data_IF_129973284271
#
_entry.id   IF_129973284271
#
_cell.length_a   1.000
_cell.length_b   1.000
_cell.length_c   1.000
_cell.angle_alpha   90.00
_cell.angle_beta   90.00
_cell.angle_gamma   90.00
#
_symmetry.space_group_name_H-M   'P 1'
#
loop_
_entity.id
_entity.type
_entity.pdbx_description
1 polymer ?
#
# COMPACT_ATOMS: atom_id res chain seq x y z
N UNK A 1 11.21 4.86 15.33
CA UNK A 1 9.49 3.77 15.54
C UNK A 1 9.78 2.53 16.13
N UNK A 2 8.97 1.90 17.27
CA UNK A 2 8.84 0.71 17.66
C UNK A 2 7.82 -0.10 17.11
N UNK A 3 8.04 -1.76 16.82
CA UNK A 3 6.93 -2.66 15.97
C UNK A 3 6.75 -2.98 16.45
N UNK A 4 5.37 -3.91 17.58
CA UNK A 4 5.37 -5.19 17.89
C UNK A 4 4.64 -5.87 16.92
N UNK A 5 5.15 -7.08 16.97
CA UNK A 5 4.66 -8.24 15.67
C UNK A 5 4.19 -9.31 16.61
N UNK A 6 3.15 -9.93 16.75
CA UNK A 6 2.40 -10.71 17.48
C UNK A 6 1.67 -11.97 16.06
N UNK A 7 2.85 -13.23 16.15
CA UNK A 7 2.31 -14.08 15.20
C UNK A 7 2.04 -15.45 15.87
N UNK A 8 1.21 -16.10 15.84
CA UNK A 8 0.93 -17.40 16.32
C UNK A 8 -0.19 -18.65 16.03
N UNK A 9 -0.05 -19.16 16.06
CA UNK A 9 -1.15 -20.42 15.79
C UNK A 9 -1.35 -21.61 16.82
N UNK A 10 -2.69 -22.18 16.81
CA UNK A 10 -3.14 -23.26 17.71
C UNK A 10 -3.86 -24.34 16.68
N UNK A 11 -3.40 -25.18 16.55
CA UNK A 11 -3.93 -26.05 15.54
C UNK A 11 -4.28 -25.36 14.19
N UNK A 12 -5.32 -25.56 13.83
CA UNK A 12 -5.96 -24.36 12.16
C UNK A 12 -6.30 -23.43 12.61
N UNK A 13 -5.98 -22.44 13.80
CA UNK A 13 -6.42 -20.98 14.21
C UNK A 13 -5.08 -20.36 13.90
N UNK A 14 -5.14 -19.29 13.17
CA UNK A 14 -4.10 -18.67 13.13
C UNK A 14 -4.42 -17.07 13.98
N UNK A 15 -3.17 -16.50 14.37
CA UNK A 15 -3.86 -15.12 14.94
C UNK A 15 -2.16 -14.02 14.02
N UNK A 16 -2.90 -13.05 13.94
CA UNK A 16 -1.97 -12.02 13.66
C UNK A 16 -2.20 -10.44 13.95
N UNK A 17 -1.14 -9.90 14.73
CA UNK A 17 -1.53 -8.25 14.90
C UNK A 17 0.17 -7.88 14.81
N UNK A 18 0.33 -6.55 14.31
CA UNK A 18 1.14 -5.54 14.65
C UNK A 18 0.68 -4.80 14.91
N UNK A 19 1.43 -3.71 16.24
CA UNK A 19 1.11 -2.31 17.11
C UNK A 19 2.54 -1.55 16.24
N UNK A 20 2.49 -0.35 16.25
CA UNK A 20 3.65 0.79 15.99
C UNK A 20 3.41 1.93 16.66
N UNK A 21 4.28 2.04 17.45
CA UNK A 21 4.89 3.44 18.06
C UNK A 21 5.82 4.15 17.92
N UNK A 22 5.31 5.54 17.41
CA UNK A 22 6.35 6.83 16.82
C UNK A 22 5.95 7.75 18.18
N UNK A 23 6.67 8.75 18.14
CA UNK A 23 6.90 9.70 18.56
C UNK A 23 5.68 10.76 18.78
N UNK A 24 5.09 10.51 17.64
CA UNK A 24 3.37 11.09 17.39
C UNK A 24 2.60 10.73 17.14
N UNK A 25 2.41 9.42 17.36
CA UNK A 25 1.58 8.72 17.08
C UNK A 25 1.69 7.04 17.77
N UNK A 26 0.64 6.42 17.76
CA UNK A 26 0.26 4.83 17.76
C UNK A 26 -0.38 4.27 16.93
N UNK A 27 -0.61 3.28 16.45
CA UNK A 27 -1.31 2.33 15.31
C UNK A 27 -1.37 1.20 15.29
N UNK A 28 -2.82 0.71 14.80
CA UNK A 28 -2.43 -0.67 15.18
C UNK A 28 -2.09 -1.27 13.05
N UNK A 29 -1.07 -1.81 12.72
CA UNK A 29 -1.19 -1.54 11.16
C UNK A 29 -2.36 -3.23 10.73
N UNK A 30 -1.79 -3.93 11.57
CA UNK A 30 -3.29 -4.86 11.49
C UNK A 30 -3.42 -5.83 12.75
N UNK A 31 -4.79 -6.39 13.07
CA UNK A 31 -4.89 -7.36 14.14
C UNK A 31 -6.03 -7.92 13.60
N UNK A 32 -6.09 -9.51 13.42
CA UNK A 32 -6.98 -10.40 12.78
C UNK A 32 -6.71 -11.67 13.40
N UNK A 33 -7.88 -12.55 13.66
CA UNK A 33 -7.66 -14.05 13.56
C UNK A 33 -8.04 -15.04 11.95
N UNK A 34 -7.20 -15.71 12.41
CA UNK A 34 -7.19 -16.55 11.09
C UNK A 34 -8.05 -17.95 11.48
N UNK A 35 -8.44 -18.48 10.26
CA UNK A 35 -8.64 -19.96 10.23
C UNK A 35 -8.71 -20.61 8.77
N UNK A 36 -7.78 -22.13 9.05
CA UNK A 36 -7.39 -22.68 7.81
C UNK A 36 -8.60 -24.47 7.91
N UNK A 37 -9.60 -23.55 7.00
CA UNK A 37 -10.68 -24.27 7.14
C UNK A 37 -11.10 -25.50 6.29
N UNK A 38 -10.00 -25.18 4.89
CA UNK A 38 -9.97 -26.54 4.50
C UNK A 38 -8.47 -26.29 3.68
N UNK A 39 -7.66 -27.68 3.11
CA UNK A 39 -6.56 -27.65 2.37
C UNK A 39 -6.13 -26.35 1.72
N UNK A 40 -5.33 -25.82 1.94
CA UNK A 40 -5.29 -24.51 1.49
C UNK A 40 -6.07 -22.95 1.02
N UNK A 41 -6.61 -23.82 1.96
CA UNK A 41 -8.23 -22.00 2.04
C UNK A 41 -8.00 -21.66 3.37
N UNK A 42 -7.56 -20.47 3.82
CA UNK A 42 -7.93 -19.70 4.56
C UNK A 42 -8.59 -18.60 4.69
N UNK A 43 -9.40 -18.11 6.13
CA UNK A 43 -10.02 -17.18 5.87
C UNK A 43 -9.44 -16.46 7.27
N UNK A 44 -9.24 -14.71 6.97
CA UNK A 44 -9.25 -13.84 8.61
C UNK A 44 -10.35 -13.17 8.37
N UNK A 45 -10.27 -12.70 9.78
CA UNK A 45 -11.26 -11.46 10.29
C UNK A 45 -10.61 -10.70 11.30
N UNK A 46 -11.20 -8.96 11.09
CA UNK A 46 -10.61 -7.98 11.85
C UNK A 46 -10.01 -7.23 11.03
N UNK A 47 -8.98 -6.73 11.65
CA UNK A 47 -8.12 -5.22 10.18
C UNK A 47 -7.15 -6.26 9.52
N UNK A 48 -7.82 -6.79 8.16
CA UNK A 48 -6.98 -7.65 7.10
C UNK A 48 -6.58 -6.93 6.24
N UNK A 49 -5.66 -7.63 5.71
CA UNK A 49 -4.63 -6.66 4.37
C UNK A 49 -5.64 -6.41 3.13
N UNK A 50 -5.93 -5.30 2.92
CA UNK A 50 -6.56 -5.31 1.21
C UNK A 50 -5.28 -5.87 -0.02
N UNK A 51 -5.98 -7.26 -0.29
CA UNK A 51 -5.19 -7.76 -1.61
C UNK A 51 -5.26 -7.13 -2.84
N UNK A 52 -4.07 -6.21 -2.92
CA UNK A 52 -4.11 -5.11 -4.51
C UNK A 52 -3.13 -5.28 -5.18
N UNK A 53 -2.79 -5.90 -6.27
CA UNK A 53 -1.58 -5.55 -7.08
C UNK A 53 -0.08 -6.68 -6.46
N UNK A 54 1.30 -6.41 -7.40
CA UNK A 54 1.90 -6.93 -6.60
C UNK A 54 2.15 -6.86 -5.30
N UNK A 55 2.57 -8.42 -4.41
CA UNK A 55 2.54 -8.94 -3.05
C UNK A 55 4.08 -9.57 -3.17
N UNK A 56 4.05 -9.18 -1.81
CA UNK A 56 3.66 -8.59 -0.47
C UNK A 56 3.80 -7.07 -0.54
N UNK A 57 4.86 -6.42 -1.40
CA UNK A 57 4.90 -4.81 -1.72
C UNK A 57 4.94 -4.39 -3.47
N UNK A 58 4.81 -3.21 -4.23
CA UNK A 58 5.13 -3.39 -5.43
C UNK A 58 6.04 -2.40 -5.90
N UNK A 59 7.26 -3.08 -4.87
CA UNK A 59 8.72 -2.07 -4.68
C UNK A 59 9.96 -2.75 -3.90
N UNK A 60 11.25 -2.34 -4.05
CA UNK A 60 12.00 -3.14 -3.11
C UNK A 60 12.74 -2.14 -1.81
N UNK A 61 12.56 -0.61 -2.24
CA UNK A 61 12.87 0.47 -1.13
C UNK A 61 12.02 0.68 0.17
N UNK A 62 12.52 1.58 0.65
CA UNK A 62 11.96 2.14 1.96
C UNK A 62 11.05 2.73 2.13
N UNK A 63 10.49 3.33 0.53
CA UNK A 63 9.43 4.03 0.48
C UNK A 63 8.16 3.82 -0.12
N UNK A 64 8.34 2.31 -0.20
CA UNK A 64 7.21 1.96 -1.46
C UNK A 64 7.32 2.42 -2.43
N UNK A 65 6.35 1.89 -3.41
CA UNK A 65 5.72 2.51 -4.69
C UNK A 65 4.84 3.84 -4.58
N UNK A 66 4.53 4.66 -5.32
CA UNK A 66 3.72 5.50 -5.66
C UNK A 66 1.97 5.26 -5.46
N UNK A 67 1.98 3.40 -5.14
CA UNK A 67 0.83 3.05 -4.91
C UNK A 67 0.11 3.20 -3.17
N UNK A 68 1.44 3.31 -2.96
CA UNK A 68 1.34 2.93 -1.50
C UNK A 68 0.20 4.26 -0.78
N UNK A 69 0.93 5.45 -1.53
CA UNK A 69 0.53 7.52 -0.88
C UNK A 69 -1.13 7.37 -1.48
N UNK A 70 -1.81 6.45 -1.98
CA UNK A 70 -2.93 6.73 -2.99
C UNK A 70 -4.04 5.38 -2.18
N UNK A 71 -3.60 5.12 -1.14
CA UNK A 71 -4.54 3.68 -1.01
C UNK A 71 -4.42 2.28 -1.37
N UNK A 72 -3.17 1.86 -2.66
CA UNK A 72 -3.42 0.91 -3.58
C UNK A 72 -2.01 0.19 -2.82
N UNK A 73 -1.28 -0.41 -1.96
CA UNK A 73 -0.55 -0.74 -1.46
C UNK A 73 -0.05 -0.72 -0.34
N UNK A 74 -0.02 -2.08 0.33
CA UNK A 74 0.28 -2.28 1.78
C UNK A 74 -0.62 -1.54 2.72
N UNK A 75 -2.14 -1.90 2.18
CA UNK A 75 -3.16 -1.72 2.82
C UNK A 75 -4.18 -2.29 3.74
N UNK A 76 -4.75 -2.06 5.06
CA UNK A 76 -5.32 -2.92 5.63
C UNK A 76 -6.29 -2.36 6.00
N UNK A 77 -7.76 -3.00 6.05
CA UNK A 77 -8.96 -2.84 6.60
C UNK A 77 -9.53 -3.60 7.52
N UNK A 78 -10.45 -3.37 8.00
CA UNK A 78 -11.23 -3.65 8.92
C UNK A 78 -13.10 -4.94 8.10
N UNK A 79 -12.17 -6.09 8.15
CA UNK A 79 -13.03 -6.72 7.24
C UNK A 79 -12.47 -8.14 7.55
N UNK A 80 -13.29 -8.71 6.26
CA UNK A 80 -12.88 -10.34 5.88
C UNK A 80 -12.47 -10.70 4.85
N UNK A 81 -11.23 -11.65 4.91
CA UNK A 81 -9.81 -11.76 3.79
C UNK A 81 -10.06 -13.17 3.32
N UNK A 82 -10.82 -14.14 2.59
CA UNK A 82 -10.39 -15.49 2.11
C UNK A 82 -9.23 -15.33 0.82
N UNK A 83 -8.28 -16.56 1.54
CA UNK A 83 -7.09 -16.64 0.54
C UNK A 83 -7.38 -18.42 0.02
N UNK A 84 -6.98 -18.38 -0.99
CA UNK A 84 -6.95 -19.70 -1.66
C UNK A 84 -5.65 -19.72 -3.14
N UNK A 85 -4.66 -20.64 -2.12
CA UNK A 85 -3.59 -21.68 -2.69
C UNK A 85 -4.05 -22.25 -3.62
N UNK A 86 -3.98 -22.42 -5.46
CA UNK A 86 -4.51 -23.60 -5.79
C UNK A 86 -3.66 -24.28 -6.40
N UNK A 87 -3.60 -25.90 -6.32
CA UNK A 87 -2.48 -27.08 -6.43
C UNK A 87 -1.81 -26.35 -8.45
N UNK A 88 -2.75 -26.20 -9.61
CA UNK A 88 -2.47 -25.87 -10.60
C UNK A 88 -2.15 -24.10 -10.88
N UNK A 89 -1.44 -23.79 -9.79
CA UNK A 89 -0.73 -22.42 -9.62
C UNK A 89 -1.13 -21.45 -9.27
N UNK A 90 -2.89 -21.34 -9.63
CA UNK A 90 -3.40 -20.28 -9.19
C UNK A 90 -3.96 -19.94 -7.21
N UNK A 91 -3.78 -18.27 -7.39
CA UNK A 91 -4.15 -17.64 -5.89
C UNK A 91 -5.25 -17.34 -6.34
N UNK A 92 -5.98 -17.22 -5.07
CA UNK A 92 -7.80 -16.00 -5.51
C UNK A 92 -7.34 -15.58 -4.16
N UNK A 93 -7.60 -13.89 -3.87
CA UNK A 93 -7.76 -13.63 -3.04
C UNK A 93 -9.15 -12.94 -2.70
N UNK A 94 -10.15 -12.97 -1.84
CA UNK A 94 -11.72 -12.67 -2.02
C UNK A 94 -11.65 -11.67 -0.89
N UNK A 95 -11.86 -10.60 -0.68
CA UNK A 95 -12.22 -9.52 0.29
C UNK A 95 -13.42 -8.96 0.55
N UNK A 96 -13.94 -8.62 1.68
CA UNK A 96 -14.95 -7.57 2.27
C UNK A 96 -14.60 -6.78 3.73
N UNK A 97 -14.27 -5.65 3.05
CA UNK A 97 -14.08 -4.92 3.87
C UNK A 97 -15.09 -3.41 4.81
N UNK A 98 -15.59 -3.73 6.01
CA UNK A 98 -16.82 -3.01 6.22
C UNK A 98 -16.27 -1.60 6.12
N UNK A 99 -15.05 -1.26 6.58
CA UNK A 99 -14.66 0.03 6.58
C UNK A 99 -13.08 0.50 6.99
N UNK A 100 -12.59 1.36 6.94
CA UNK A 100 -10.90 1.26 7.18
C UNK A 100 -10.44 1.02 8.52
N UNK A 101 -8.95 0.69 8.88
CA UNK A 101 -8.76 -0.04 10.20
C UNK A 101 -9.05 1.32 11.42
N UNK A 102 -9.55 2.28 11.19
CA UNK A 102 -10.21 3.23 12.34
C UNK A 102 -11.60 3.35 12.37
N UNK A 103 -12.10 2.57 11.71
CA UNK A 103 -13.46 2.04 11.69
C UNK A 103 -14.75 3.12 11.08
N UNK A 104 -13.92 3.89 10.01
CA UNK A 104 -14.89 4.55 9.25
C UNK A 104 -15.12 6.26 10.18
N UNK A 105 -15.80 6.98 9.55
CA UNK A 105 -16.18 8.07 9.68
C UNK A 105 -16.61 8.88 11.43
N UNK A 106 -17.71 7.87 11.42
CA UNK A 106 -18.11 7.50 12.84
C UNK A 106 -17.41 6.73 13.98
N UNK A 107 -16.37 6.37 13.65
CA UNK A 107 -15.39 6.00 14.92
C UNK A 107 -14.65 6.84 15.64
N UNK A 108 -14.30 6.77 16.74
CA UNK A 108 -13.79 7.27 18.09
C UNK A 108 -12.62 7.55 17.71
N UNK A 109 -12.31 8.16 16.69
CA UNK A 109 -10.66 8.87 16.11
C UNK A 109 -11.02 10.08 15.54
N UNK A 110 -10.75 11.09 16.66
CA UNK A 110 -10.74 12.43 16.13
C UNK A 110 -10.03 13.00 14.92
N UNK A 111 -8.43 12.40 15.09
CA UNK A 111 -7.60 12.46 14.37
C UNK A 111 -7.29 11.15 13.08
N UNK A 112 -8.30 11.32 11.77
CA UNK A 112 -8.15 10.48 11.00
C UNK A 112 -6.68 10.06 10.21
N UNK A 113 -5.68 10.83 10.50
CA UNK A 113 -4.48 10.65 9.77
C UNK A 113 -3.61 9.75 11.32
N UNK A 114 -3.48 9.56 11.73
CA UNK A 114 -2.66 9.02 12.95
C UNK A 114 -3.31 7.63 12.80
N UNK A 115 -2.94 6.84 11.41
CA UNK A 115 -3.24 5.39 11.02
C UNK A 115 -1.91 4.82 10.02
N UNK A 116 -1.56 4.06 9.66
CA UNK A 116 -0.78 3.38 8.89
C UNK A 116 -0.64 3.43 7.42
N UNK A 117 -2.10 2.90 6.82
CA UNK A 117 -2.39 3.02 5.43
C UNK A 117 -2.67 4.31 4.91
N UNK A 118 -2.55 4.33 3.62
CA UNK A 118 -2.91 6.00 2.99
C UNK A 118 -4.97 5.46 3.11
N UNK A 119 -5.33 6.23 3.33
CA UNK A 119 -7.15 6.02 2.88
C UNK A 119 -7.82 7.40 2.96
N UNK A 120 -8.65 7.30 2.25
CA UNK A 120 -9.22 8.55 1.68
C UNK A 120 -10.48 8.95 3.16
N UNK A 121 -9.93 9.88 3.61
CA UNK A 121 -10.85 10.48 4.84
C UNK A 121 -11.34 12.00 4.69
N UNK A 122 -11.58 12.64 3.60
CA UNK A 122 -12.68 13.60 3.28
C UNK A 122 -12.30 13.90 1.33
N UNK A 123 -12.61 15.10 1.47
CA UNK A 123 -12.85 15.47 -0.02
C UNK A 123 -12.34 17.06 0.30
N UNK A 124 -10.98 17.35 -0.52
CA UNK A 124 -11.01 19.00 -1.01
C UNK A 124 -11.45 19.56 -1.56
N UNK A 125 -12.00 20.25 -0.73
CA UNK A 125 -12.84 21.65 -1.44
C UNK A 125 -12.01 22.69 -2.20
N UNK A 126 -12.53 23.36 -2.93
CA UNK A 126 -12.04 24.09 -3.81
C UNK A 126 -11.13 25.66 -2.82
N UNK A 127 -10.23 25.78 -3.16
CA UNK A 127 -9.37 27.05 -2.35
C UNK A 127 -8.88 26.56 -0.97
N UNK A 128 -9.40 24.95 -0.57
CA UNK A 128 -8.59 24.80 0.68
C UNK A 128 -6.81 24.18 0.27
N UNK A 129 -6.27 24.32 1.62
CA UNK A 129 -5.20 24.15 1.72
C UNK A 129 -5.19 22.52 1.41
N UNK A 130 -3.37 22.16 0.16
CA UNK A 130 -3.75 20.73 0.05
C UNK A 130 -3.32 19.86 1.41
N UNK A 131 -2.78 20.06 2.21
CA UNK A 131 -2.47 19.62 3.22
C UNK A 131 -3.42 20.00 5.03
N UNK A 132 -4.35 20.64 4.57
CA UNK A 132 -5.64 20.98 5.37
C UNK A 132 -6.20 19.72 5.91
N UNK A 133 -6.68 19.53 6.99
CA UNK A 133 -7.19 18.71 8.05
C UNK A 133 -9.14 18.78 6.79
N UNK A 134 -9.97 17.85 6.88
CA UNK A 134 -10.58 17.94 5.61
C UNK A 134 -12.24 18.82 6.27
N UNK A 135 -12.52 19.72 5.68
CA UNK A 135 -13.80 19.74 6.62
C UNK A 135 -14.94 19.24 6.02
N UNK A 136 -14.89 18.53 4.90
CA UNK A 136 -15.87 17.45 4.42
C UNK A 136 -15.65 16.12 4.54
N UNK A 137 -15.86 15.84 5.75
CA UNK A 137 -15.05 14.30 6.71
C UNK A 137 -15.68 13.13 5.40
N UNK A 138 -15.00 12.38 5.12
CA UNK A 138 -15.86 10.95 4.45
C UNK A 138 -15.14 9.79 4.54
N UNK A 139 -15.48 8.53 4.75
CA UNK A 139 -14.95 7.43 4.58
C UNK A 139 -15.06 6.18 3.91
N UNK A 140 -14.29 5.20 3.24
CA UNK A 140 -14.72 4.01 2.31
C UNK A 140 -15.49 3.29 3.39
N UNK A 141 -16.26 2.68 2.62
CA UNK A 141 -17.51 1.37 3.50
C UNK A 141 -17.63 0.35 2.48
N UNK A 142 -17.85 -0.98 3.10
CA UNK A 142 -18.94 -2.32 2.35
C UNK A 142 -17.69 -2.51 0.94
N UNK A 143 -16.53 -3.08 1.03
CA UNK A 143 -15.49 -2.46 -0.26
C UNK A 143 -15.47 -4.02 -0.32
N UNK A 144 -15.70 -4.70 -1.85
CA UNK A 144 -15.03 -5.92 -2.12
C UNK A 144 -14.33 -5.81 -2.60
N UNK A 145 -13.81 -6.58 -2.61
CA UNK A 145 -11.93 -6.99 -3.35
C UNK A 145 -11.89 -8.36 -3.75
N UNK A 146 -10.86 -8.44 -4.66
CA UNK A 146 -10.47 -9.51 -5.47
C UNK A 146 -9.52 -9.32 -6.27
N UNK A 147 -8.60 -10.51 -5.90
CA UNK A 147 -7.35 -10.44 -6.65
C UNK A 147 -6.77 -12.11 -7.35
N UNK A 148 -6.45 -12.02 -8.47
CA UNK A 148 -6.25 -13.66 -8.78
C UNK A 148 -4.84 -13.35 -9.38
N UNK A 149 -4.20 -14.92 -8.98
CA UNK A 149 -2.37 -14.54 -9.77
C UNK A 149 -2.47 -15.48 -10.28
N UNK A 150 -1.86 -15.82 -11.09
CA UNK A 150 -1.11 -17.49 -11.93
C UNK A 150 0.31 -17.57 -12.26
N UNK A 151 0.44 -18.24 -11.53
CA UNK A 151 2.25 -18.36 -11.23
C UNK A 151 2.82 -19.59 -12.26
N UNK A 152 3.67 -19.14 -13.32
CA UNK A 152 4.31 -20.18 -14.54
C UNK A 152 5.96 -19.89 -14.49
N UNK A 153 6.54 -20.95 -14.72
CA UNK A 153 8.18 -21.36 -15.29
C UNK A 153 8.07 -21.13 -16.67
N UNK A 154 8.95 -20.29 -17.26
CA UNK A 154 9.38 -20.58 -18.86
C UNK A 154 11.16 -20.29 -18.93
N UNK A 155 11.65 -21.78 -18.92
CA UNK A 155 12.94 -21.67 -18.89
C UNK A 155 13.83 -20.89 -17.56
N UNK A 156 13.08 -21.25 -16.35
CA UNK A 156 13.66 -21.11 -15.35
C UNK A 156 13.10 -19.76 -14.24
N UNK A 157 12.46 -18.75 -15.21
CA UNK A 157 12.04 -17.64 -14.95
C UNK A 157 10.77 -17.36 -14.21
N UNK A 158 10.43 -17.97 -13.14
CA UNK A 158 9.37 -18.00 -12.45
C UNK A 158 8.62 -16.62 -11.91
N UNK A 159 7.37 -16.50 -12.58
CA UNK A 159 6.58 -15.80 -12.79
C UNK A 159 4.86 -15.83 -12.30
N UNK A 160 5.23 -14.47 -11.74
CA UNK A 160 3.18 -14.32 -11.50
C UNK A 160 2.79 -13.16 -12.36
N UNK A 161 1.51 -13.37 -13.30
CA UNK A 161 0.81 -12.54 -13.88
C UNK A 161 -0.60 -12.68 -13.15
N UNK A 162 -1.16 -11.15 -12.69
CA UNK A 162 -2.49 -11.62 -11.74
C UNK A 162 -3.19 -9.57 -12.56
N UNK A 163 -4.24 -10.07 -12.06
CA UNK A 163 -5.24 -8.48 -11.98
C UNK A 163 -5.85 -8.61 -10.12
N UNK A 164 -6.45 -7.24 -9.85
CA UNK A 164 -6.86 -6.65 -9.05
C UNK A 164 -8.17 -6.27 -9.45
N UNK A 165 -9.27 -5.87 -8.62
CA UNK A 165 -10.02 -5.10 -8.48
C UNK A 165 -10.64 -4.86 -7.18
N UNK A 166 -11.14 -3.77 -6.90
CA UNK A 166 -12.04 -3.53 -5.85
C UNK A 166 -12.80 -2.44 -6.19
N UNK A 167 -14.08 -2.58 -5.18
CA UNK A 167 -15.44 -1.71 -5.43
C UNK A 167 -15.64 -1.26 -3.80
N UNK A 168 -16.18 -0.05 -3.95
CA UNK A 168 -16.79 0.42 -2.54
C UNK A 168 -18.06 1.10 -2.22
N UNK A 169 -18.32 1.96 -1.31
CA UNK A 169 -19.10 2.83 -1.18
C UNK A 169 -18.25 4.15 -0.58
N UNK A 170 -19.06 5.07 -0.56
CA UNK A 170 -18.39 6.54 0.25
C UNK A 170 -19.31 7.22 1.45
N UNK A 171 -18.99 7.40 2.73
CA UNK A 171 -20.07 7.88 3.35
C UNK A 171 -19.43 9.08 3.88
N UNK A 172 -20.27 10.10 4.65
CA UNK A 172 -20.48 10.77 5.72
C UNK A 172 -20.55 11.19 7.46
N UNK A 173 -20.80 9.18 7.39
CA UNK A 173 -21.59 9.01 8.77
C UNK A 173 -22.80 8.51 8.69
N UNK A 174 -23.73 9.60 8.33
CA UNK A 174 -25.11 10.06 7.48
C UNK A 174 -25.73 9.02 6.60
N UNK A 175 -24.87 9.43 5.17
CA UNK A 175 -25.47 9.08 4.17
C UNK A 175 -24.73 8.70 3.46
N UNK A 176 -24.71 7.79 2.04
CA UNK A 176 -24.01 7.19 0.98
C UNK A 176 -24.02 8.23 0.13
N UNK A 177 -22.42 9.24 -0.06
CA UNK A 177 -22.31 10.20 -0.69
C UNK A 177 -21.68 9.86 -1.86
N UNK A 178 -21.36 8.49 -2.31
CA UNK A 178 -20.64 8.60 -3.61
C UNK A 178 -20.31 6.56 -3.74
N UNK A 179 -19.22 6.47 -4.29
CA UNK A 179 -18.58 4.86 -4.26
C UNK A 179 -17.24 5.58 -4.86
N UNK A 180 -16.71 4.07 -5.14
CA UNK A 180 -14.74 4.55 -5.74
C UNK A 180 -14.86 3.00 -6.27
N UNK A 181 -14.22 2.69 -6.79
CA UNK A 181 -13.12 1.46 -7.43
C UNK A 181 -11.92 1.63 -8.09
N UNK A 182 -11.51 0.86 -7.96
CA UNK A 182 -9.63 0.50 -8.75
C UNK A 182 -10.02 -0.78 -8.93
N UNK A 183 -8.42 -1.24 -9.69
CA UNK A 183 -8.37 -2.20 -10.78
C UNK A 183 -6.70 -2.18 -11.18
N UNK A 184 -6.01 -3.39 -10.78
CA UNK A 184 -4.64 -3.51 -11.57
C UNK A 184 -4.18 -4.83 -12.46
N UNK A 185 -3.22 -4.55 -13.20
CA UNK A 185 -2.67 -5.75 -13.55
C UNK A 185 -1.02 -5.74 -13.31
N UNK A 186 -0.53 -6.82 -12.66
CA UNK A 186 0.51 -7.02 -12.44
C UNK A 186 1.14 -8.15 -13.01
N UNK A 187 2.77 -8.22 -12.49
CA UNK A 187 3.79 -8.98 -13.22
C UNK A 187 4.60 -9.38 -12.37
N UNK A 188 5.44 -10.13 -11.52
CA UNK A 188 6.53 -10.57 -10.33
C UNK A 188 7.32 -11.61 -11.06
N UNK A 189 8.68 -10.99 -11.42
CA UNK A 189 9.36 -12.34 -12.26
C UNK A 189 10.75 -12.44 -11.30
N UNK A 190 10.67 -13.72 -11.08
CA UNK A 190 11.96 -13.91 -11.06
C UNK A 190 12.81 -14.94 -10.90
N UNK A 191 13.99 -14.43 -11.62
CA UNK A 191 15.11 -15.32 -12.55
C UNK A 191 16.60 -15.58 -11.51
N UNK A 192 17.08 -16.42 -11.22
CA UNK A 192 18.15 -16.67 -10.50
C UNK A 192 18.22 -15.58 -9.00
N UNK A 193 19.32 -14.21 -9.23
CA UNK A 193 19.03 -13.59 -8.39
C UNK A 193 18.47 -12.08 -9.09
N UNK A 194 17.84 -11.94 -9.95
CA UNK A 194 16.83 -11.22 -10.08
C UNK A 194 15.49 -11.02 -9.98
N UNK A 195 15.32 -9.88 -9.18
CA UNK A 195 13.70 -9.58 -9.24
C UNK A 195 13.14 -8.71 -10.24
N UNK A 196 12.23 -8.73 -11.23
CA UNK A 196 11.69 -7.76 -11.90
C UNK A 196 10.03 -7.33 -11.54
N UNK A 197 9.53 -6.49 -11.02
CA UNK A 197 7.89 -5.98 -10.98
C UNK A 197 7.72 -5.15 -11.85
N UNK A 198 6.35 -5.18 -12.71
CA UNK A 198 5.40 -3.95 -13.33
C UNK A 198 3.85 -4.37 -12.66
N UNK A 199 3.50 -3.30 -12.58
CA UNK A 199 2.01 -2.92 -12.23
C UNK A 199 1.59 -1.32 -13.20
N UNK A 200 0.43 -1.53 -13.34
CA UNK A 200 -0.17 -0.93 -13.64
C UNK A 200 -2.10 -0.68 -13.37
N UNK A 201 -1.95 0.69 -12.67
CA UNK A 201 -3.47 0.77 -12.09
C UNK A 201 -3.84 2.11 -11.82
N UNK A 202 -5.70 1.41 -11.91
CA UNK A 202 -6.23 2.91 -11.85
C UNK A 202 -7.12 3.22 -10.99
N UNK A 203 -7.66 4.29 -10.69
CA UNK A 203 -8.58 4.34 -9.59
C UNK A 203 -9.66 5.65 -9.90
N UNK A 204 -11.17 5.46 -9.07
CA UNK A 204 -12.11 6.77 -9.33
C UNK A 204 -12.76 6.57 -8.50
N UNK A 205 -12.69 7.82 -7.56
CA UNK A 205 -13.59 7.87 -6.51
C UNK A 205 -14.90 8.91 -6.80
N UNK A 206 -15.90 8.26 -7.02
CA UNK A 206 -17.27 9.30 -7.66
C UNK A 206 -17.99 9.73 -6.58
N UNK A 207 -17.71 10.87 -5.81
CA UNK A 207 -18.60 12.08 -4.97
C UNK A 207 -19.63 12.66 -5.71
N UNK A 208 -20.67 12.47 -4.89
CA UNK A 208 -22.25 13.10 -5.35
C UNK A 208 -22.07 14.60 -5.73
N UNK A 209 -20.88 15.17 -4.95
CA UNK A 209 -20.76 16.66 -5.35
C UNK A 209 -19.51 17.09 -6.55
N UNK A 210 -19.38 16.25 -7.26
CA UNK A 210 -18.23 15.99 -8.17
C UNK A 210 -17.06 16.54 -8.24
N UNK A 211 -16.38 16.26 -6.35
CA UNK A 211 -15.29 17.03 -6.52
C UNK A 211 -14.06 16.05 -7.07
N UNK A 212 -13.44 16.94 -7.14
CA UNK A 212 -12.17 16.73 -8.74
C UNK A 212 -10.92 16.28 -7.24
N UNK A 213 -10.88 16.76 -6.16
CA UNK A 213 -9.71 15.60 -5.64
C UNK A 213 -10.19 15.05 -3.80
N UNK A 214 -9.84 14.07 -3.67
CA UNK A 214 -9.85 13.63 -2.06
C UNK A 214 -8.84 14.34 -1.54
N UNK A 215 -8.79 14.11 0.13
CA UNK A 215 -8.24 14.15 1.04
C UNK A 215 -7.56 12.53 1.78
N UNK A 216 -6.44 12.23 1.27
CA UNK A 216 -6.36 10.99 2.27
C UNK A 216 -4.92 11.19 3.50
N UNK A 217 -5.09 10.40 4.39
CA UNK A 217 -4.73 10.56 5.76
C UNK A 217 -3.81 9.49 5.97
N UNK A 218 -2.38 9.35 6.33
CA UNK A 218 -1.62 8.49 7.42
C UNK A 218 -0.25 9.59 7.63
N UNK A 219 0.32 8.82 8.75
CA UNK A 219 1.25 8.94 9.72
C UNK A 219 1.18 10.72 10.53
N UNK A 220 -0.07 10.74 11.03
CA UNK A 220 -0.01 12.26 11.32
C UNK A 220 -0.05 13.69 10.87
N UNK A 221 -0.58 13.28 8.88
CA UNK A 221 -0.42 14.26 8.43
C UNK A 221 -1.48 13.96 7.20
N UNK A 222 -2.02 14.80 6.89
CA UNK A 222 -3.06 15.08 5.23
C UNK A 222 -2.58 15.05 4.12
N UNK A 223 -2.54 14.62 3.12
CA UNK A 223 -2.33 14.93 1.60
C UNK A 223 -3.87 14.79 0.74
N UNK A 224 -3.32 15.32 -0.78
CA UNK A 224 -4.38 15.57 -1.74
C UNK A 224 -4.07 14.94 -2.80
N UNK A 225 -5.38 14.16 -3.40
CA UNK A 225 -5.41 13.14 -4.28
C UNK A 225 -6.26 13.75 -5.32
N UNK A 226 -5.65 13.43 -7.02
CA UNK A 226 -7.26 13.87 -7.66
C UNK A 226 -8.19 12.60 -7.41
N UNK A 227 -9.20 12.93 -7.61
CA UNK A 227 -10.30 11.52 -7.41
C UNK A 227 -10.23 10.79 -8.66
N UNK A 228 -9.42 10.70 -9.54
CA UNK A 228 -9.26 9.50 -10.87
C UNK A 228 -7.30 10.24 -10.96
N UNK A 229 -6.98 8.58 -11.00
CA UNK A 229 -5.82 8.88 -12.16
C UNK A 229 -5.50 7.32 -12.30
N UNK A 230 -4.22 7.07 -13.16
CA UNK A 230 -3.51 5.91 -13.42
C UNK A 230 -2.02 6.01 -12.64
N UNK A 231 -1.67 4.77 -12.11
CA UNK A 231 -0.29 4.47 -12.07
C UNK A 231 0.01 3.31 -12.52
N UNK A 232 1.36 4.01 -12.84
CA UNK A 232 2.70 2.71 -13.67
C UNK A 232 3.72 2.37 -12.23
N UNK A 233 4.15 1.63 -12.12
CA UNK A 233 5.02 0.93 -11.54
C UNK A 233 6.24 -0.03 -12.35
N UNK A 234 7.57 0.47 -12.31
CA UNK A 234 8.43 -0.68 -12.87
C UNK A 234 10.23 -0.73 -11.92
N UNK A 235 9.90 -1.85 -11.39
CA UNK A 235 11.25 -2.19 -10.46
C UNK A 235 11.57 -3.40 -10.61
N UNK A 236 13.13 -3.26 -10.35
CA UNK A 236 13.91 -3.91 -10.50
C UNK A 236 15.12 -4.48 -9.53
N UNK A 237 15.29 -5.51 -8.96
CA UNK A 237 16.30 -6.06 -8.12
C UNK A 237 17.55 -6.86 -8.52
N UNK A 238 18.35 -6.97 -7.67
CA UNK A 238 19.50 -7.88 -7.67
C UNK A 238 20.04 -8.46 -6.24
N UNK A 239 19.84 -9.55 -6.42
CA UNK A 239 19.99 -10.38 -4.90
C UNK A 239 21.47 -10.89 -4.44
N UNK A 240 22.51 -10.14 -4.06
CA UNK A 240 23.90 -10.80 -4.04
C UNK A 240 24.17 -11.43 -2.63
N UNK A 241 24.34 -13.05 -2.35
CA UNK A 241 24.45 -13.14 -1.30
C UNK A 241 26.31 -12.55 -0.56
N UNK A 242 26.23 -12.39 0.16
CA UNK A 242 27.93 -12.16 0.85
C UNK A 242 28.27 -12.73 2.06
N UNK A 243 29.31 -12.64 2.47
CA UNK A 243 30.20 -12.91 3.82
C UNK A 243 31.20 -12.28 4.07
N UNK A 244 30.33 -10.97 4.11
CA UNK A 244 31.15 -9.42 5.07
C UNK A 244 31.20 -9.14 6.33
N UNK A 245 31.97 -9.80 7.16
CA UNK A 245 31.81 -10.05 9.18
C UNK A 245 30.53 -10.19 9.00
N UNK A 246 29.54 -9.48 9.34
CA UNK A 246 27.61 -10.00 9.84
C UNK A 246 27.18 -9.73 8.49
N UNK A 247 27.43 -8.92 7.47
CA UNK A 247 26.59 -8.92 6.19
C UNK A 247 26.25 -10.26 5.61
N UNK A 248 25.35 -10.36 5.83
CA UNK A 248 25.00 -11.94 4.24
C UNK A 248 24.31 -11.27 3.49
N UNK A 249 23.57 -10.63 3.22
CA UNK A 249 23.33 -10.37 1.78
C UNK A 249 23.22 -8.52 1.47
N UNK A 250 23.16 -8.27 0.13
CA UNK A 250 23.01 -7.27 0.09
C UNK A 250 22.14 -7.11 -1.39
N UNK A 251 21.05 -6.73 -1.61
CA UNK A 251 19.92 -6.19 -2.31
C UNK A 251 20.12 -5.00 -3.00
N UNK A 252 20.29 -5.13 -4.50
CA UNK A 252 20.74 -3.50 -4.76
C UNK A 252 19.16 -3.71 -5.64
N UNK A 253 18.70 -2.20 -5.84
CA UNK A 253 17.45 -2.05 -6.83
C UNK A 253 17.16 -0.44 -7.21
N UNK A 254 16.40 -0.36 -8.57
CA UNK A 254 16.03 0.39 -8.77
C UNK A 254 14.45 0.58 -8.92
N UNK A 255 13.69 1.03 -8.52
CA UNK A 255 11.88 0.94 -8.32
C UNK A 255 11.61 2.76 -8.74
N UNK A 256 11.18 2.53 -9.88
CA UNK A 256 10.32 3.56 -10.66
C UNK A 256 8.98 3.47 -10.41
N UNK A 257 7.99 4.46 -10.31
CA UNK A 257 6.50 4.62 -10.20
C UNK A 257 6.00 6.14 -10.60
N UNK A 258 5.13 6.50 -11.18
CA UNK A 258 4.63 7.50 -11.35
C UNK A 258 3.15 7.08 -11.06
N UNK A 259 2.39 8.79 -11.07
CA UNK A 259 0.55 8.97 -11.07
C UNK A 259 0.80 10.06 -11.96
N UNK A 260 -0.20 9.45 -12.83
CA UNK A 260 -0.86 10.28 -14.17
C UNK A 260 -2.08 10.30 -14.49
N UNK A 261 -1.98 10.92 -15.83
CA UNK A 261 -3.34 11.26 -15.82
C UNK A 261 -4.70 11.42 -14.77
N UNK A 262 -4.55 12.64 -14.11
CA UNK A 262 -4.94 13.28 -13.41
C UNK A 262 -6.41 13.60 -13.60
N UNK A 263 -7.28 13.40 -13.06
CA UNK A 263 -9.12 14.31 -13.60
C UNK A 263 -8.60 15.49 -13.26
N UNK A 264 -7.92 15.99 -12.09
CA UNK A 264 -7.87 17.86 -11.88
C UNK A 264 -6.78 18.50 -12.88
N UNK A 265 -6.34 17.35 -13.89
CA UNK A 265 -5.23 18.22 -14.80
C UNK A 265 -3.90 18.58 -14.12
N UNK A 266 -3.73 18.16 -12.76
CA UNK A 266 -2.75 18.28 -12.21
C UNK A 266 -1.49 17.73 -12.38
N UNK A 267 -0.08 18.24 -12.26
CA UNK A 267 0.67 17.73 -12.74
C UNK A 267 1.68 16.23 -12.46
N UNK A 268 1.99 15.35 -12.54
CA UNK A 268 2.39 14.02 -12.58
C UNK A 268 3.38 13.52 -10.83
N UNK A 269 2.93 13.01 -10.48
CA UNK A 269 3.76 12.39 -9.22
C UNK A 269 4.41 11.33 -10.07
N UNK A 270 6.18 11.49 -9.66
CA UNK A 270 6.93 11.00 -9.83
C UNK A 270 7.64 10.03 -8.70
N UNK A 271 8.84 9.22 -8.51
CA UNK A 271 9.42 8.57 -7.87
C UNK A 271 9.92 7.94 -8.27
N UNK A 272 11.54 7.61 -8.38
CA UNK A 272 12.80 7.29 -8.94
C UNK A 272 13.44 6.82 -7.46
N UNK A 273 13.62 5.39 -7.28
CA UNK A 273 14.61 5.44 -6.38
C UNK A 273 15.26 3.99 -6.26
N UNK A 274 16.90 4.52 -6.07
CA UNK A 274 17.95 4.31 -6.29
C UNK A 274 18.41 3.13 -5.10
N UNK A 275 18.90 2.18 -4.45
CA UNK A 275 19.17 1.75 -3.26
C UNK A 275 19.51 0.33 -3.23
N UNK A 276 20.54 0.24 -2.18
CA UNK A 276 21.02 -0.94 -1.37
C UNK A 276 20.02 -1.52 0.08
N UNK A 277 19.15 -2.78 -0.32
CA UNK A 277 19.20 -3.20 1.03
C UNK A 277 19.75 -4.27 1.80
N UNK A 278 20.47 -4.24 3.15
CA UNK A 278 21.43 -4.78 3.61
C UNK A 278 21.11 -5.60 5.00
N UNK A 279 21.20 -7.11 4.82
CA UNK A 279 20.97 -7.66 5.49
C UNK A 279 22.57 -8.25 7.01
N UNK A 280 21.81 -7.91 8.40
CA UNK A 280 23.23 -8.44 9.01
C UNK A 280 22.47 -8.98 10.05
N UNK A 281 22.40 -10.32 10.00
CA UNK A 281 22.04 -10.94 11.44
C UNK A 281 20.38 -10.28 11.32
N UNK A 282 20.39 -9.91 12.99
CA UNK A 282 19.22 -9.37 13.54
C UNK A 282 18.74 -7.23 12.51
N UNK A 283 20.09 -7.01 12.09
CA UNK A 283 19.61 -6.15 11.36
C UNK A 283 19.12 -5.96 9.97
N UNK A 284 18.54 -4.90 9.97
CA UNK A 284 18.32 -5.04 8.27
C UNK A 284 18.35 -3.35 8.00
N UNK A 285 19.40 -2.79 6.71
CA UNK A 285 19.03 -0.88 6.44
C UNK A 285 18.36 -0.89 5.16
N UNK A 286 18.20 0.18 4.47
CA UNK A 286 18.10 0.69 3.15
C UNK A 286 18.61 1.76 3.03
N UNK A 287 19.26 1.92 2.31
CA UNK A 287 20.91 3.50 1.77
C UNK A 287 19.67 3.51 0.72
N UNK A 288 19.09 4.16 0.56
CA UNK A 288 18.33 5.00 -0.65
C UNK A 288 18.50 6.33 -1.43
N UNK A 289 18.47 6.60 -2.55
CA UNK A 289 19.22 8.21 -3.39
C UNK A 289 17.89 7.84 -4.05
N UNK A 290 16.59 9.19 -3.65
CA UNK A 290 15.11 9.29 -4.63
C UNK A 290 15.53 10.21 -4.81
N UNK A 291 15.06 10.37 -6.39
CA UNK A 291 14.11 11.46 -7.30
C UNK A 291 13.18 11.65 -7.44
N UNK A 292 12.49 12.50 -6.78
CA UNK A 292 11.37 12.44 -7.41
C UNK A 292 10.48 13.83 -7.18
N UNK A 293 9.05 14.03 -8.11
CA UNK A 293 8.38 15.15 -8.15
C UNK A 293 6.86 15.03 -7.39
N UNK A 294 6.60 16.01 -6.82
CA UNK A 294 4.90 15.35 -5.93
C UNK A 294 5.19 14.25 -5.19
N UNK A 295 5.88 14.19 -4.54
CA UNK A 295 5.71 12.92 -3.76
C UNK A 295 5.98 13.35 -2.20
N UNK A 296 4.98 12.53 -1.13
CA UNK A 296 4.89 13.44 0.43
C UNK A 296 6.19 13.61 1.07
N UNK A 297 6.66 12.40 0.98
CA UNK A 297 8.23 12.33 2.11
C UNK A 297 9.26 13.27 1.45
N UNK A 298 9.24 13.26 0.45
CA UNK A 298 10.34 14.45 -0.54
C UNK A 298 10.54 15.79 -0.64
N UNK A 299 8.96 16.08 0.04
CA UNK A 299 8.82 17.79 -0.42
C UNK A 299 7.88 18.09 -1.49
N UNK A 300 6.52 17.25 -1.35
CA UNK A 300 5.97 17.41 -2.40
C UNK A 300 4.49 17.66 -1.85
N UNK A 301 3.28 17.18 -2.82
CA UNK A 301 2.13 16.26 -2.37
C UNK A 301 1.30 15.32 -3.66
N UNK A 302 1.00 14.26 -3.35
CA UNK A 302 0.13 13.70 -4.55
C UNK A 302 -0.52 14.28 -5.55
N UNK A 303 -1.50 15.79 -4.66
CA UNK A 303 -2.00 16.80 -5.59
C UNK A 303 -1.48 17.47 -6.68
N UNK A 304 0.06 17.13 -7.22
CA UNK A 304 0.76 17.72 -8.14
C UNK A 304 0.79 19.10 -8.59
N UNK A 305 1.11 19.81 -7.78
CA UNK A 305 1.02 21.22 -7.96
C UNK A 305 2.40 21.79 -8.11
N UNK A 306 3.12 21.09 -8.21
CA UNK A 306 5.18 21.32 -7.87
C UNK A 306 5.51 21.26 -9.79
N UNK A 307 6.38 21.54 -10.03
CA UNK A 307 7.04 21.24 -11.06
C UNK A 307 8.66 20.76 -10.93
N UNK A 308 8.95 21.24 -9.39
CA UNK A 308 10.54 21.08 -8.82
C UNK A 308 10.53 19.02 -8.70
N UNK A 309 11.92 19.24 -9.25
CA UNK A 309 12.22 18.00 -9.01
C UNK A 309 13.01 17.65 -7.59
N UNK A 310 12.89 17.06 -6.71
CA UNK A 310 13.46 16.91 -5.12
C UNK A 310 14.78 15.70 -4.87
N UNK A 311 15.38 15.80 -4.29
CA UNK A 311 16.24 14.82 -4.32
C UNK A 311 16.31 14.34 -2.78
N UNK A 312 16.52 12.91 -2.33
CA UNK A 312 17.09 12.44 -0.79
C UNK A 312 17.75 11.58 -1.04
N UNK A 313 19.17 11.45 0.24
CA UNK A 313 19.22 10.49 0.25
C UNK A 313 19.12 9.68 1.60
N UNK A 314 18.68 8.71 1.76
CA UNK A 314 18.06 8.56 3.30
C UNK A 314 18.85 7.19 3.52
N UNK A 315 19.45 6.95 5.09
CA UNK A 315 19.48 5.82 5.77
C UNK A 315 18.33 5.22 6.84
N UNK A 316 17.88 4.22 6.01
CA UNK A 316 17.31 3.59 7.26
C UNK A 316 17.67 2.24 8.31
N UNK A 317 17.67 2.21 9.08
CA UNK A 317 18.34 1.13 9.76
C UNK A 317 17.03 0.19 11.06
N UNK A 318 17.05 -0.63 10.87
CA UNK A 318 15.92 -1.78 12.03
C UNK A 318 17.02 -2.37 12.66
N UNK A 319 16.57 -2.85 13.82
CA UNK A 319 16.81 -4.56 14.23
C UNK A 319 15.54 -4.89 14.42
N UNK A 320 15.83 -6.33 14.58
CA UNK A 320 14.35 -7.44 14.47
C UNK A 320 15.20 -8.72 15.69
N UNK A 321 14.14 -8.44 17.00
CA UNK A 321 14.65 -9.21 18.20
C UNK A 321 13.57 -10.40 18.36
#
# INVERSE_FOLDING_TARGET
>A
MIALKFNGNVDDILLGAELRFYDYMTTVKYAWLGYEFLPNWEVKAGITPVRFGNQPYNSHSYYFSPNYYIGLEDDFDLGILVSRQMKDNWRLDLGFYKNDELGGVDGYVDDRSKRYSYDVVGVRTKGEDIYAEPTQKIGEYNTLAGRVGYQFDIGGVISEIGTSALYGGLHDNQNRVGNYHAWAVHLNSNYQRWNFQLQHSQYDYNVNNNADRMIVGAYGFYDSIAAQAKSLSANIAYTLPVSLGPISQLQFYNDYGMIYDKSDNSRDTIMNTTGVAVSAGNFFSYIDFVNAKNQPFIGGSVAGDSSKTEQRFNINLGYYF
#
